data_IF_521798427923
#
_entry.id   IF_521798427923
#
_cell.length_a   1.000
_cell.length_b   1.000
_cell.length_c   1.000
_cell.angle_alpha   90.00
_cell.angle_beta   90.00
_cell.angle_gamma   90.00
#
_symmetry.space_group_name_H-M   'P 1'
#
loop_
_entity.id
_entity.type
_entity.pdbx_description
1 polymer ?
#
# COMPACT_ATOMS: atom_id res chain seq x y z
N UNK A 1 15.45 7.62 -6.56
CA UNK A 1 14.68 6.62 -6.40
C UNK A 1 15.21 5.44 -6.38
N UNK A 2 15.90 5.20 -7.64
CA UNK A 2 16.70 4.02 -8.36
C UNK A 2 17.65 3.48 -7.04
N UNK A 3 18.60 4.37 -5.93
CA UNK A 3 19.33 3.68 -5.13
C UNK A 3 19.03 3.58 -3.95
N UNK A 4 17.23 3.43 -3.91
CA UNK A 4 16.39 3.56 -2.26
C UNK A 4 15.90 1.94 -2.13
N UNK A 5 15.85 1.10 -4.14
CA UNK A 5 15.33 0.25 -3.61
C UNK A 5 16.06 -1.14 -5.13
N UNK A 6 16.57 -1.68 -4.51
CA UNK A 6 17.81 -2.13 -5.60
C UNK A 6 16.69 -3.30 -6.41
N UNK A 7 15.57 -3.93 -5.95
CA UNK A 7 14.68 -4.60 -6.41
C UNK A 7 13.73 -4.26 -7.03
N UNK A 8 13.22 -2.41 -7.34
CA UNK A 8 12.09 -2.34 -7.72
C UNK A 8 12.63 -1.66 -9.33
N UNK A 9 13.48 -2.03 -10.04
CA UNK A 9 13.88 -2.03 -11.15
C UNK A 9 13.37 -2.91 -12.13
N UNK A 10 12.44 -3.27 -12.81
CA UNK A 10 12.18 -4.34 -13.43
C UNK A 10 12.63 -4.38 -15.02
N UNK A 11 13.67 -5.03 -15.67
CA UNK A 11 13.78 -5.00 -17.62
C UNK A 11 12.85 -5.89 -17.87
N UNK A 12 13.42 -5.56 -19.49
CA UNK A 12 12.79 -6.77 -20.48
C UNK A 12 10.82 -6.98 -20.46
N UNK A 13 10.40 -5.65 -20.02
CA UNK A 13 9.13 -5.81 -20.12
C UNK A 13 8.21 -5.02 -21.14
N UNK A 14 9.21 -4.17 -22.12
CA UNK A 14 9.02 -4.06 -23.34
C UNK A 14 8.48 -4.71 -24.62
N UNK A 15 8.79 -5.75 -24.67
CA UNK A 15 8.19 -6.48 -25.84
C UNK A 15 6.64 -6.90 -25.67
N UNK A 16 6.36 -6.87 -24.19
CA UNK A 16 5.11 -7.07 -23.69
C UNK A 16 4.29 -6.26 -24.02
N UNK A 17 4.23 -4.52 -24.02
CA UNK A 17 3.39 -3.75 -24.48
C UNK A 17 2.14 -3.54 -25.14
N UNK A 18 3.11 -3.88 -26.00
CA UNK A 18 2.15 -3.84 -27.56
C UNK A 18 0.82 -5.39 -27.24
N UNK A 19 1.04 -5.64 -26.83
CA UNK A 19 0.05 -7.19 -26.36
C UNK A 19 -0.97 -6.65 -25.43
N UNK A 20 -0.56 -5.84 -24.40
CA UNK A 20 -1.65 -5.18 -23.47
C UNK A 20 -2.12 -4.21 -24.28
N UNK A 21 -3.77 -4.36 -23.80
CA UNK A 21 -4.81 -3.60 -24.10
C UNK A 21 -5.35 -2.63 -22.95
N UNK A 22 -5.45 -1.50 -23.08
CA UNK A 22 -5.95 -0.66 -21.68
C UNK A 22 -6.72 0.55 -22.38
N UNK A 23 -6.95 1.41 -21.51
CA UNK A 23 -7.77 2.84 -21.82
C UNK A 23 -6.94 3.71 -22.16
N UNK A 24 -5.60 3.82 -21.43
CA UNK A 24 -4.56 4.43 -21.71
C UNK A 24 -3.63 3.90 -22.24
N UNK A 25 -3.18 3.66 -23.59
CA UNK A 25 -1.93 2.91 -24.18
C UNK A 25 -0.26 3.52 -23.34
N UNK A 26 -0.21 4.58 -22.31
CA UNK A 26 0.79 5.14 -22.01
C UNK A 26 1.43 4.20 -20.89
N UNK A 27 -0.10 3.89 -20.02
CA UNK A 27 -0.12 2.84 -19.29
C UNK A 27 0.15 1.30 -18.94
N UNK A 28 0.14 0.95 -19.83
CA UNK A 28 0.83 -0.86 -20.76
C UNK A 28 1.70 -1.06 -20.12
N UNK A 29 2.55 -0.23 -19.76
CA UNK A 29 4.25 -0.62 -19.50
C UNK A 29 4.20 -0.84 -18.20
N UNK A 30 2.94 0.03 -17.31
CA UNK A 30 2.85 -0.69 -15.81
C UNK A 30 2.36 -2.39 -15.39
N UNK A 31 1.65 -2.71 -16.58
CA UNK A 31 1.06 -3.75 -16.27
C UNK A 31 2.32 -4.89 -17.31
N UNK A 32 3.08 -4.79 -18.26
CA UNK A 32 4.01 -5.06 -18.67
C UNK A 32 4.97 -5.44 -17.15
N UNK A 33 5.45 -4.56 -16.62
CA UNK A 33 6.09 -4.36 -15.69
C UNK A 33 5.78 -5.62 -14.82
N UNK A 34 4.70 -5.49 -14.04
CA UNK A 34 3.96 -6.26 -13.05
C UNK A 34 3.64 -7.82 -13.94
N UNK A 35 3.66 -7.91 -15.07
CA UNK A 35 4.10 -9.00 -15.57
C UNK A 35 5.34 -10.32 -15.42
N UNK A 36 6.70 -9.30 -15.72
CA UNK A 36 7.29 -9.56 -15.66
C UNK A 36 8.52 -9.43 -14.07
N UNK A 37 8.01 -8.83 -13.34
CA UNK A 37 8.25 -8.60 -11.98
C UNK A 37 7.27 -9.71 -11.27
N UNK A 38 6.47 -10.49 -11.76
CA UNK A 38 5.33 -11.48 -11.68
C UNK A 38 4.93 -10.83 -9.67
N UNK A 39 4.40 -9.77 -10.40
CA UNK A 39 3.52 -9.22 -8.99
C UNK A 39 2.12 -9.48 -9.41
N UNK A 40 1.75 -10.07 -8.52
CA UNK A 40 -0.25 -9.97 -8.38
C UNK A 40 -1.17 -8.75 -8.12
N UNK A 41 -0.46 -8.03 -7.62
CA UNK A 41 -1.41 -6.50 -7.29
C UNK A 41 -0.57 -5.46 -8.02
N UNK A 42 -1.12 -4.32 -8.42
CA UNK A 42 -1.01 -2.99 -8.97
C UNK A 42 -1.79 -2.26 -7.95
N UNK A 43 -0.58 -1.41 -6.97
CA UNK A 43 -1.15 -0.28 -6.18
C UNK A 43 -1.31 1.01 -6.86
N UNK A 44 -2.53 1.66 -7.16
CA UNK A 44 -2.54 2.60 -7.63
C UNK A 44 -3.78 3.57 -7.43
N UNK A 45 -4.42 5.13 -7.29
CA UNK A 45 -5.21 5.75 -7.26
C UNK A 45 -5.63 5.99 -8.21
N UNK A 46 -5.22 5.28 -9.63
CA UNK A 46 -6.14 5.66 -11.09
C UNK A 46 -6.90 4.62 -11.30
N UNK A 47 -7.39 3.62 -10.49
CA UNK A 47 -8.35 2.31 -10.73
C UNK A 47 -8.73 2.12 -12.24
N UNK A 48 -9.30 3.30 -12.53
CA UNK A 48 -10.09 3.29 -14.09
C UNK A 48 -9.33 3.29 -15.31
N UNK A 49 -8.08 3.54 -15.32
CA UNK A 49 -7.02 3.39 -15.83
C UNK A 49 -6.02 1.83 -16.00
N UNK A 50 -6.95 0.95 -14.90
CA UNK A 50 -6.99 -0.55 -14.95
C UNK A 50 -7.61 -1.44 -14.45
N UNK A 51 -8.35 -1.61 -15.66
CA UNK A 51 -9.97 -2.15 -15.56
C UNK A 51 -9.97 -3.48 -15.33
N UNK A 52 -10.24 -3.94 -14.07
CA UNK A 52 -9.89 -5.64 -14.07
C UNK A 52 -10.62 -6.65 -15.45
N UNK A 53 -11.85 -6.11 -16.26
CA UNK A 53 -11.71 -6.55 -17.76
C UNK A 53 -10.01 -6.79 -18.42
N UNK A 54 -9.20 -6.12 -18.06
CA UNK A 54 -7.64 -6.39 -18.82
C UNK A 54 -7.31 -6.71 -18.18
N UNK A 55 -7.26 -6.93 -16.58
CA UNK A 55 -6.28 -7.27 -15.99
C UNK A 55 -6.46 -8.63 -14.95
N UNK A 56 -7.34 -8.90 -15.22
CA UNK A 56 -8.15 -10.70 -14.67
C UNK A 56 -7.34 -11.63 -15.35
N UNK A 57 -7.37 -11.59 -16.85
CA UNK A 57 -7.04 -12.47 -17.78
C UNK A 57 -5.40 -12.69 -17.17
N UNK A 58 -4.60 -11.99 -17.29
CA UNK A 58 -3.48 -11.61 -16.89
C UNK A 58 -3.14 -12.28 -15.30
N UNK A 59 -3.79 -12.54 -14.15
CA UNK A 59 -4.17 -12.67 -12.97
C UNK A 59 -3.63 -11.25 -12.05
N UNK A 60 -3.67 -10.10 -12.75
CA UNK A 60 -2.98 -9.16 -11.79
C UNK A 60 -4.66 -8.16 -11.10
N UNK A 61 -4.64 -7.47 -10.11
CA UNK A 61 -5.90 -7.03 -9.34
C UNK A 61 -5.02 -5.39 -9.67
N UNK A 62 -5.64 -4.51 -9.55
CA UNK A 62 -5.48 -2.90 -9.36
C UNK A 62 -6.30 -2.43 -8.10
N UNK A 63 -5.80 -2.03 -7.16
CA UNK A 63 -6.18 -1.39 -5.72
C UNK A 63 -5.63 0.09 -5.00
N UNK A 64 -6.37 0.53 -4.72
CA UNK A 64 -5.66 1.77 -4.04
C UNK A 64 -4.91 1.20 -2.73
N UNK A 65 -4.30 2.48 -2.66
CA UNK A 65 -3.04 2.31 -1.18
C UNK A 65 -3.80 2.23 -0.17
N UNK A 66 -4.78 2.69 0.21
CA UNK A 66 -6.31 2.52 1.53
C UNK A 66 -6.56 0.88 1.77
N UNK A 67 -6.91 0.24 0.61
CA UNK A 67 -7.13 -0.89 0.44
C UNK A 67 -6.05 -2.32 0.81
N UNK A 68 -5.15 -1.97 0.05
CA UNK A 68 -3.79 -2.71 -0.01
C UNK A 68 -3.30 -2.68 1.49
N UNK A 69 -3.52 -1.37 2.17
CA UNK A 69 -2.86 -1.22 3.57
C UNK A 69 -3.78 -1.98 4.22
N UNK A 70 -4.68 -1.26 4.30
CA UNK A 70 -6.24 -2.47 5.38
C UNK A 70 -5.86 -3.98 5.30
N UNK A 71 -5.91 -4.44 3.75
CA UNK A 71 -5.82 -6.03 3.70
C UNK A 71 -4.67 -6.25 4.57
N UNK A 72 -3.48 -5.77 4.32
CA UNK A 72 -2.38 -6.08 5.31
C UNK A 72 -2.11 -5.74 6.25
N UNK A 73 -3.42 -5.07 6.94
CA UNK A 73 -3.81 -4.39 8.54
C UNK A 73 -4.54 -5.76 9.35
N UNK A 74 -5.35 -6.11 8.33
CA UNK A 74 -6.11 -7.04 8.89
C UNK A 74 -5.60 -8.71 8.94
N UNK A 75 -4.46 -8.96 8.22
CA UNK A 75 -3.93 -9.84 7.96
C UNK A 75 -2.86 -9.96 9.48
N UNK A 76 -2.22 -9.02 9.90
CA UNK A 76 -1.15 -8.47 11.33
C UNK A 76 -1.80 -7.37 11.69
N UNK A 77 -2.96 -6.75 12.45
CA UNK A 77 -2.89 -6.04 13.34
C UNK A 77 -1.87 -5.10 14.05
N UNK A 78 -1.56 -6.26 14.99
CA UNK A 78 0.09 -5.53 15.95
C UNK A 78 0.97 -5.45 15.31
N UNK A 79 1.46 -6.22 13.91
CA UNK A 79 2.56 -6.05 12.88
C UNK A 79 2.61 -4.57 12.88
N UNK A 80 1.63 -4.24 12.11
CA UNK A 80 0.98 -3.28 11.39
C UNK A 80 1.14 -1.70 11.95
N UNK A 81 0.28 -2.13 13.34
CA UNK A 81 0.68 -0.89 14.32
C UNK A 81 2.21 -0.43 14.87
N UNK A 82 2.98 -1.65 15.15
CA UNK A 82 4.21 -1.32 15.90
C UNK A 82 4.89 -0.67 14.45
N UNK A 83 4.50 -0.90 13.31
CA UNK A 83 5.14 -0.43 12.08
C UNK A 83 5.02 0.24 11.92
N UNK A 84 4.13 1.51 12.04
CA UNK A 84 3.29 2.43 12.19
C UNK A 84 4.48 3.20 13.60
N UNK A 85 4.59 2.94 14.49
CA UNK A 85 5.14 3.16 15.33
C UNK A 85 6.82 3.86 15.71
N UNK A 86 6.86 2.50 15.25
CA UNK A 86 8.73 2.80 14.87
C UNK A 86 9.40 3.71 14.08
N UNK A 87 8.01 3.27 12.85
CA UNK A 87 8.40 4.51 11.90
C UNK A 87 8.25 5.87 12.07
N UNK A 88 7.09 6.65 12.79
CA UNK A 88 7.04 7.76 13.45
C UNK A 88 8.41 7.58 14.42
N UNK A 89 8.78 7.44 15.26
CA UNK A 89 9.96 7.12 16.17
C UNK A 89 11.30 7.51 15.33
N UNK A 90 11.19 7.01 13.99
CA UNK A 90 12.49 6.82 13.23
C UNK A 90 12.61 7.91 12.46
N UNK A 91 11.51 8.81 12.18
CA UNK A 91 11.28 10.41 11.30
C UNK A 91 11.58 10.94 12.63
N UNK A 92 13.14 12.12 12.70
CA UNK A 92 13.42 12.67 13.28
C UNK A 92 13.85 13.81 12.58
N UNK A 93 13.71 13.85 11.53
CA UNK A 93 13.92 15.26 10.71
C UNK A 93 12.31 14.99 9.77
N UNK A 94 11.29 16.00 9.95
CA UNK A 94 10.66 16.80 11.29
C UNK A 94 10.28 15.65 12.42
N UNK A 95 10.65 15.68 13.60
CA UNK A 95 10.19 14.59 14.66
C UNK A 95 8.64 14.38 14.47
N UNK A 96 8.30 13.31 14.53
CA UNK A 96 7.13 13.25 14.34
C UNK A 96 6.13 12.40 15.05
N UNK A 97 5.20 12.34 15.31
CA UNK A 97 4.29 11.40 16.44
C UNK A 97 3.85 10.63 15.88
N UNK A 98 3.03 9.31 16.08
CA UNK A 98 2.33 8.67 15.50
C UNK A 98 1.03 8.92 14.94
N UNK A 99 0.19 9.99 15.63
CA UNK A 99 -0.74 10.47 14.63
C UNK A 99 -0.50 11.19 13.98
N UNK A 100 0.49 12.39 14.18
CA UNK A 100 0.93 13.27 12.71
C UNK A 100 1.19 12.59 11.61
N UNK A 101 2.10 11.17 11.48
CA UNK A 101 2.35 10.08 10.62
C UNK A 101 0.66 9.62 10.05
N UNK A 102 -0.23 9.15 10.97
CA UNK A 102 -1.06 8.90 10.74
C UNK A 102 -1.86 9.49 9.38
N UNK A 103 -1.97 10.84 10.40
CA UNK A 103 -2.67 12.06 9.54
C UNK A 103 -1.76 12.10 8.13
N UNK A 104 -0.88 11.82 8.24
CA UNK A 104 -0.30 12.27 6.81
C UNK A 104 -0.82 11.31 5.97
N UNK A 105 -0.83 10.31 5.91
CA UNK A 105 -0.70 8.99 5.58
C UNK A 105 -2.54 8.89 4.95
N UNK A 106 -2.93 8.97 5.62
CA UNK A 106 -4.66 9.64 5.53
C UNK A 106 -4.82 10.88 4.06
N UNK A 107 -3.86 11.83 4.30
CA UNK A 107 -3.59 12.83 3.21
C UNK A 107 -3.05 12.19 1.93
N UNK A 108 -1.99 10.86 1.92
CA UNK A 108 -1.22 10.65 0.88
C UNK A 108 -2.52 9.37 0.16
N UNK A 109 -3.59 8.91 0.89
CA UNK A 109 -4.47 8.21 -0.15
C UNK A 109 -4.69 6.84 0.78
N UNK A 110 -4.46 7.03 2.17
CA UNK A 110 -4.51 5.75 3.10
C UNK A 110 -5.21 6.30 3.95
N UNK A 111 -6.71 7.14 4.15
CA UNK A 111 -7.57 7.54 5.15
C UNK A 111 -8.27 6.43 6.09
N UNK A 112 -8.91 4.88 5.50
CA UNK A 112 -9.64 3.75 6.18
C UNK A 112 -8.10 3.05 7.24
N UNK A 113 -7.44 2.86 6.79
CA UNK A 113 -5.74 2.39 7.21
C UNK A 113 -5.62 3.07 8.54
N UNK A 114 -5.56 4.74 8.03
CA UNK A 114 -4.73 5.63 9.21
C UNK A 114 -5.76 5.35 10.36
N UNK A 115 -6.81 5.27 9.90
CA UNK A 115 -8.44 5.13 10.88
C UNK A 115 -8.15 3.87 12.22
N UNK A 116 -8.10 2.54 11.37
CA UNK A 116 -7.96 1.49 12.00
C UNK A 116 -6.93 1.72 12.73
N UNK A 117 -5.67 1.78 12.68
CA UNK A 117 -4.51 2.18 13.26
C UNK A 117 -4.74 2.44 14.70
N UNK A 118 -5.32 3.79 14.39
CA UNK A 118 -5.96 4.39 15.31
C UNK A 118 -7.13 4.15 16.65
N UNK A 119 -7.37 3.20 15.64
CA UNK A 119 -8.98 2.65 16.69
C UNK A 119 -8.24 1.23 17.30
N UNK A 120 -7.24 0.81 16.92
CA UNK A 120 -6.14 -0.48 17.87
C UNK A 120 -5.61 0.30 18.45
N UNK A 121 -4.96 1.29 19.05
CA UNK A 121 -4.58 1.98 20.19
C UNK A 121 -5.72 2.59 21.26
N UNK A 122 -6.93 2.96 21.06
CA UNK A 122 -7.75 2.67 21.76
C UNK A 122 -8.59 1.85 22.55
N UNK A 123 -8.42 0.53 22.00
CA UNK A 123 -8.95 -0.78 22.13
C UNK A 123 -7.41 -1.17 23.62
N UNK A 124 -6.63 -0.45 23.34
CA UNK A 124 -5.31 -0.80 24.65
C UNK A 124 -5.18 -0.09 25.73
N UNK A 125 -6.34 0.55 26.03
CA UNK A 125 -6.19 0.57 27.25
C UNK A 125 -6.51 -0.48 28.44
N UNK A 126 -5.39 -0.57 29.59
CA UNK A 126 -5.05 -1.90 30.33
C UNK A 126 -6.34 -2.24 31.11
N UNK A 127 -6.57 -3.29 31.52
CA UNK A 127 -7.53 -3.53 32.67
C UNK A 127 -7.06 -3.60 33.68
N UNK A 128 -8.27 -2.25 34.19
CA UNK A 128 -8.04 -1.98 35.78
C UNK A 128 -8.62 -3.06 36.47
N UNK A 129 -8.00 -3.41 37.43
CA UNK A 129 -8.14 -5.16 38.52
C UNK A 129 -9.06 -4.24 39.41
N UNK A 130 -9.78 -4.67 40.05
CA UNK A 130 -10.29 -4.35 41.44
C UNK A 130 -9.76 -5.22 42.22
N UNK A 131 -9.41 -4.77 43.45
CA UNK A 131 -8.75 -5.55 44.58
C UNK A 131 -9.77 -6.57 44.79
N UNK A 132 -9.36 -8.01 45.11
CA UNK A 132 -9.88 -8.53 45.80
C UNK A 132 -9.06 -9.97 46.70
#
# INVERSE_FOLDING_TARGET
MNEAFDDAMVDGWEPLVESIELPDPNDRHVVAAALVGRADIIVTENIRDFPSSALAPLRLEAVTADEFLLDQFDLKPALARRIVCDQAAAMVRPPTTEEQLLQSLARSGAPGFARAVSELKSGQKSPDRPPH
#
